data_IF_654560416800
#
_entry.id   IF_654560416800
#
_cell.length_a   1.000
_cell.length_b   1.000
_cell.length_c   1.000
_cell.angle_alpha   90.00
_cell.angle_beta   90.00
_cell.angle_gamma   90.00
#
_symmetry.space_group_name_H-M   'P 1'
#
loop_
_entity.id
_entity.type
_entity.pdbx_description
1 polymer ?
#
# COMPACT_ATOMS: atom_id res chain seq x y z
N UNK A 1 17.46 9.66 -8.08
CA UNK A 1 18.05 8.03 -7.45
C UNK A 1 16.71 7.44 -6.44
N UNK A 2 16.07 6.71 -6.75
CA UNK A 2 15.03 6.11 -5.56
C UNK A 2 15.25 5.78 -4.17
N UNK A 3 14.46 6.11 -3.21
CA UNK A 3 14.54 5.22 -2.21
C UNK A 3 13.82 4.30 -1.90
N UNK A 4 14.81 3.54 -1.50
CA UNK A 4 14.54 1.72 -0.96
C UNK A 4 13.79 1.53 0.30
N UNK A 5 12.62 1.08 0.90
CA UNK A 5 11.96 1.01 1.81
C UNK A 5 11.90 -0.35 2.30
N UNK A 6 11.20 -0.96 3.47
CA UNK A 6 10.66 -1.96 4.04
C UNK A 6 9.56 -2.09 4.47
N UNK A 7 8.83 -3.11 4.34
CA UNK A 7 7.68 -3.07 4.90
C UNK A 7 7.86 -3.57 6.80
N UNK A 8 7.22 -2.75 7.64
CA UNK A 8 7.80 -3.30 8.85
C UNK A 8 6.93 -4.68 9.28
N UNK A 9 6.91 -5.26 8.69
CA UNK A 9 6.30 -6.81 9.01
C UNK A 9 7.03 -7.90 8.86
N UNK A 10 8.03 -7.24 8.34
CA UNK A 10 9.48 -8.30 8.19
C UNK A 10 10.09 -8.42 9.37
N UNK A 11 10.02 -7.46 10.20
CA UNK A 11 10.79 -6.88 11.82
C UNK A 11 9.69 -7.26 12.70
N UNK A 12 8.59 -7.20 12.91
CA UNK A 12 7.76 -7.73 13.98
C UNK A 12 6.30 -7.53 13.57
N UNK A 13 5.37 -8.28 14.42
CA UNK A 13 4.16 -8.18 14.29
C UNK A 13 3.26 -7.72 15.43
N UNK A 14 3.65 -6.81 15.79
CA UNK A 14 3.43 -5.97 16.97
C UNK A 14 4.10 -4.76 17.10
N UNK A 15 3.33 -3.58 17.57
CA UNK A 15 3.44 -2.38 17.69
C UNK A 15 3.51 -1.71 19.16
N UNK A 16 3.91 -2.13 19.82
CA UNK A 16 4.37 -1.20 20.99
C UNK A 16 5.41 -0.59 20.99
N UNK A 17 5.71 0.42 21.95
CA UNK A 17 7.14 1.04 21.91
C UNK A 17 8.17 0.37 21.58
N UNK A 18 8.67 -0.80 22.13
CA UNK A 18 9.60 -1.59 21.86
C UNK A 18 10.01 -2.02 20.61
N UNK A 19 8.69 -2.82 20.11
CA UNK A 19 8.78 -3.52 19.07
C UNK A 19 8.99 -2.15 17.72
N UNK A 20 8.20 -1.18 17.77
CA UNK A 20 8.19 -0.22 16.88
C UNK A 20 10.13 0.44 16.88
N UNK A 21 10.79 0.80 18.00
CA UNK A 21 12.32 0.76 18.49
C UNK A 21 12.82 -0.14 17.58
N UNK A 22 12.54 -1.29 17.83
CA UNK A 22 13.64 -2.46 17.30
C UNK A 22 13.32 -2.46 15.65
N UNK A 23 12.07 -1.84 14.84
CA UNK A 23 11.60 -2.41 13.59
C UNK A 23 12.61 -1.15 13.20
N UNK A 24 12.47 -0.39 13.61
CA UNK A 24 12.79 1.01 12.69
C UNK A 24 14.52 1.29 12.42
N UNK A 25 14.64 0.86 14.01
CA UNK A 25 16.45 0.89 14.12
C UNK A 25 17.05 -0.67 13.23
N UNK A 26 16.60 -1.71 13.23
CA UNK A 26 16.62 -2.34 12.23
C UNK A 26 16.64 -2.33 11.14
N UNK A 27 15.37 -1.37 10.18
CA UNK A 27 15.24 -0.86 8.88
C UNK A 27 17.22 0.22 9.14
N UNK A 28 16.89 0.88 9.46
CA UNK A 28 18.54 1.82 9.35
C UNK A 28 19.45 1.03 9.13
N UNK A 29 19.81 -0.39 10.11
CA UNK A 29 20.83 -1.02 10.03
C UNK A 29 21.18 -1.54 8.75
N UNK A 30 20.10 -2.06 8.25
CA UNK A 30 19.57 -2.76 7.19
C UNK A 30 20.36 -1.85 5.72
N UNK A 31 20.21 -0.57 5.96
CA UNK A 31 20.75 0.23 5.42
C UNK A 31 19.21 0.87 4.42
N UNK A 32 18.17 0.55 4.69
CA UNK A 32 16.98 1.40 3.96
C UNK A 32 16.70 2.82 4.01
N UNK A 33 16.04 3.45 3.47
CA UNK A 33 15.80 4.79 3.77
C UNK A 33 14.56 5.09 4.51
N UNK A 34 13.22 4.04 4.22
CA UNK A 34 12.24 4.26 4.28
C UNK A 34 11.45 3.14 5.11
N UNK A 35 10.97 2.94 6.14
CA UNK A 35 9.62 1.91 6.97
C UNK A 35 8.30 2.06 6.37
N UNK A 36 7.94 1.03 6.20
CA UNK A 36 6.21 1.38 5.69
C UNK A 36 5.43 0.11 7.12
N UNK A 37 5.08 1.42 7.49
CA UNK A 37 4.07 0.95 8.93
C UNK A 37 2.75 0.11 8.36
N UNK A 38 2.06 -0.70 9.00
CA UNK A 38 0.92 -1.29 8.80
C UNK A 38 0.03 -0.24 9.53
N UNK A 39 -0.97 0.33 8.98
CA UNK A 39 -1.88 1.17 9.98
C UNK A 39 -3.19 0.67 9.91
N UNK A 40 -3.52 -0.92 10.54
CA UNK A 40 -4.52 -1.43 10.49
C UNK A 40 -5.49 -0.86 11.59
N UNK A 41 -4.52 -0.49 13.17
CA UNK A 41 -5.03 0.18 14.43
C UNK A 41 -4.51 0.76 14.76
N UNK A 42 -4.38 2.49 14.42
CA UNK A 42 -3.44 3.23 14.61
C UNK A 42 -4.00 3.54 16.16
N UNK A 43 -4.86 3.55 16.66
CA UNK A 43 -5.02 3.81 18.30
C UNK A 43 -4.81 2.76 18.86
N UNK A 44 -4.06 1.24 18.59
CA UNK A 44 -3.51 0.53 19.67
C UNK A 44 -2.21 1.19 19.35
N UNK A 45 -0.89 2.19 18.47
CA UNK A 45 0.56 2.37 18.44
C UNK A 45 0.49 3.53 19.05
N UNK A 46 1.57 3.42 19.52
CA UNK A 46 2.44 4.81 20.34
C UNK A 46 2.92 5.55 19.60
N UNK A 47 2.15 6.15 18.78
CA UNK A 47 2.47 7.44 18.18
C UNK A 47 3.82 8.55 18.20
N UNK A 48 3.70 8.72 19.55
CA UNK A 48 4.64 9.09 20.12
C UNK A 48 6.17 8.74 20.26
N UNK A 49 6.08 7.36 20.87
CA UNK A 49 7.66 6.61 20.46
C UNK A 49 7.67 6.28 19.13
N UNK A 50 6.99 5.97 17.89
CA UNK A 50 7.30 5.81 16.56
C UNK A 50 7.67 7.17 16.65
N UNK A 51 7.49 8.46 16.13
CA UNK A 51 7.93 9.36 15.76
C UNK A 51 8.79 9.69 16.19
N UNK A 52 9.40 9.64 17.74
CA UNK A 52 10.79 9.24 18.04
C UNK A 52 11.90 8.47 17.69
N UNK A 53 11.40 7.62 17.69
CA UNK A 53 12.34 6.57 17.16
C UNK A 53 12.97 6.69 15.44
N UNK A 54 11.69 7.68 14.51
CA UNK A 54 11.74 7.84 13.16
C UNK A 54 12.75 8.68 13.08
N UNK A 55 12.74 9.76 14.25
CA UNK A 55 13.82 11.44 14.27
C UNK A 55 15.26 10.44 14.38
N UNK A 56 15.38 9.61 15.79
CA UNK A 56 16.71 9.49 16.14
C UNK A 56 17.50 8.53 15.24
N UNK A 57 16.33 7.85 14.25
CA UNK A 57 17.46 6.70 13.44
C UNK A 57 17.20 7.65 12.02
N UNK A 58 16.77 8.59 11.76
CA UNK A 58 16.89 9.71 10.12
C UNK A 58 15.90 8.42 9.14
N UNK A 59 14.58 7.58 9.36
CA UNK A 59 13.98 6.94 8.77
C UNK A 59 12.43 7.71 8.49
N UNK A 60 12.48 7.77 6.83
CA UNK A 60 10.86 8.22 6.54
C UNK A 60 9.85 7.29 7.13
N UNK A 61 8.61 7.51 7.18
CA UNK A 61 7.66 6.75 7.09
C UNK A 61 6.44 6.47 5.87
N UNK A 62 5.90 5.48 5.42
CA UNK A 62 5.29 5.52 4.84
C UNK A 62 3.79 4.46 5.30
N UNK A 63 2.66 4.24 5.21
CA UNK A 63 1.98 3.13 5.31
C UNK A 63 1.18 2.70 4.71
N UNK A 64 0.54 1.22 4.71
CA UNK A 64 -0.40 1.22 3.74
C UNK A 64 -1.59 0.22 5.24
N UNK A 65 -2.26 -0.41 4.27
CA UNK A 65 -3.68 -0.99 5.01
C UNK A 65 -4.32 -2.10 4.19
N UNK A 66 -4.88 -3.05 4.62
CA UNK A 66 -5.99 -3.69 3.91
C UNK A 66 -7.28 -2.96 4.82
N UNK A 67 -8.68 -3.01 3.97
CA UNK A 67 -9.66 -2.95 4.66
C UNK A 67 -10.35 -4.67 5.08
N UNK A 68 -11.06 -4.94 6.14
CA UNK A 68 -11.79 -5.84 5.98
C UNK A 68 -13.51 -5.75 5.58
N UNK A 69 -14.61 -6.71 5.97
CA UNK A 69 -15.60 -6.94 5.15
C UNK A 69 -16.22 -6.53 6.08
N UNK A 70 -16.28 -6.29 7.36
CA UNK A 70 -16.96 -5.04 8.14
C UNK A 70 -16.84 -4.09 7.77
N UNK A 71 -15.68 -2.98 6.90
CA UNK A 71 -15.11 -1.82 6.98
C UNK A 71 -14.94 -1.58 5.47
N UNK A 72 -16.23 -2.10 4.50
CA UNK A 72 -16.05 -2.85 3.26
C UNK A 72 -16.35 -1.09 2.91
N UNK A 73 -15.62 -0.50 1.91
CA UNK A 73 -16.18 0.83 0.90
C UNK A 73 -16.78 0.41 -0.78
N UNK A 74 -16.38 -0.66 -0.51
CA UNK A 74 -16.92 -2.11 -2.15
C UNK A 74 -18.01 -2.25 -1.59
N UNK A 75 -18.93 -1.99 -0.63
CA UNK A 75 -20.33 -2.51 -0.37
C UNK A 75 -21.31 -1.60 -0.48
N UNK A 76 -22.41 -2.31 -0.44
CA UNK A 76 -23.91 -1.34 -0.74
C UNK A 76 -24.10 -0.87 0.77
N UNK A 77 -23.92 -1.91 1.81
CA UNK A 77 -23.71 -1.19 3.01
C UNK A 77 -23.38 0.10 3.45
N UNK A 78 -24.30 0.82 3.55
CA UNK A 78 -23.80 2.05 4.18
C UNK A 78 -22.97 2.63 5.05
N UNK A 79 -23.41 1.36 6.48
CA UNK A 79 -22.77 1.31 7.74
C UNK A 79 -21.21 0.82 7.46
N UNK A 80 -21.12 -0.54 6.56
CA UNK A 80 -20.12 -0.49 6.63
C UNK A 80 -18.94 0.26 5.65
N UNK A 81 -19.40 0.97 4.34
CA UNK A 81 -19.02 1.86 3.86
C UNK A 81 -18.30 3.48 4.74
N UNK A 82 -19.58 3.43 6.24
CA UNK A 82 -18.87 4.33 7.11
C UNK A 82 -17.85 4.09 7.59
N UNK A 83 -17.82 2.89 8.40
CA UNK A 83 -16.62 2.47 8.85
C UNK A 83 -15.72 2.23 8.32
N UNK A 84 -15.53 1.92 6.97
CA UNK A 84 -14.67 1.89 6.00
C UNK A 84 -13.76 3.54 5.83
N UNK A 85 -14.33 4.49 5.62
CA UNK A 85 -14.07 5.90 5.71
C UNK A 85 -13.43 6.24 6.71
N UNK A 86 -14.09 6.34 8.38
CA UNK A 86 -13.53 6.25 9.22
C UNK A 86 -11.99 5.58 9.40
N UNK A 87 -11.91 4.16 9.36
CA UNK A 87 -10.49 3.63 9.45
C UNK A 87 -9.93 4.40 8.46
N UNK A 88 -10.11 4.43 7.44
CA UNK A 88 -9.30 5.54 6.53
C UNK A 88 -8.95 7.10 6.79
N UNK A 89 -9.51 7.56 7.27
CA UNK A 89 -9.66 8.84 7.91
C UNK A 89 -8.40 8.76 8.73
N UNK A 90 -8.40 7.71 10.41
CA UNK A 90 -7.74 7.42 11.01
C UNK A 90 -5.94 6.99 10.97
N UNK A 91 -6.38 6.08 9.26
CA UNK A 91 -4.74 6.59 8.58
C UNK A 91 -3.96 7.20 8.60
N UNK A 92 -4.59 8.02 7.83
CA UNK A 92 -4.31 9.46 7.11
C UNK A 92 -3.98 9.81 8.26
N UNK A 93 -4.79 10.08 9.24
CA UNK A 93 -4.22 10.92 10.33
C UNK A 93 -2.85 10.34 10.79
N UNK A 94 -2.76 9.08 11.12
CA UNK A 94 -1.74 8.93 11.52
C UNK A 94 -0.51 9.10 11.07
N UNK A 95 -0.29 8.66 9.40
CA UNK A 95 0.66 8.83 8.72
C UNK A 95 1.24 10.35 8.75
N UNK A 96 -0.07 11.42 8.72
CA UNK A 96 0.12 12.51 8.84
C UNK A 96 1.18 13.01 9.69
N UNK A 97 1.01 12.62 11.31
CA UNK A 97 1.35 13.08 12.70
C UNK A 97 2.50 12.49 12.79
N UNK A 98 2.86 11.37 12.08
CA UNK A 98 4.20 10.89 11.41
C UNK A 98 5.39 11.56 10.53
N UNK A 99 4.85 12.75 9.80
CA UNK A 99 5.64 13.15 8.71
C UNK A 99 5.53 12.59 7.66
N UNK A 100 4.81 11.21 7.72
CA UNK A 100 4.62 10.25 6.40
C UNK A 100 4.15 11.45 5.06
N UNK A 101 4.53 10.95 3.59
CA UNK A 101 4.10 11.36 2.70
C UNK A 101 3.08 10.26 1.93
N UNK A 102 2.98 9.01 2.15
CA UNK A 102 2.11 8.22 1.48
C UNK A 102 1.49 7.12 2.32
N UNK A 103 0.10 6.99 1.92
CA UNK A 103 -0.82 5.88 2.53
C UNK A 103 -1.26 5.08 1.79
N UNK A 104 -1.16 3.82 1.55
CA UNK A 104 -1.27 3.09 0.47
C UNK A 104 -2.15 1.65 0.99
N UNK A 105 -2.08 0.40 0.19
CA UNK A 105 -2.51 -0.87 0.60
C UNK A 105 -3.89 -1.07 -0.55
N UNK A 106 -4.66 -2.15 0.12
CA UNK A 106 -6.14 -2.50 -0.53
C UNK A 106 -7.04 -1.97 0.50
N UNK A 107 -6.88 -0.34 0.38
CA UNK A 107 -7.95 0.37 0.52
C UNK A 107 -8.91 1.13 0.11
N UNK A 108 -9.63 0.40 -1.56
CA UNK A 108 -10.57 0.57 -2.34
C UNK A 108 -11.16 -0.69 -1.93
N UNK A 109 -11.20 -1.52 -0.99
CA UNK A 109 -11.97 -2.79 -1.18
C UNK A 109 -12.25 -3.61 0.42
N UNK A 110 -12.44 -4.41 0.86
CA UNK A 110 -11.94 -5.56 1.64
C UNK A 110 -10.80 -6.48 1.13
N UNK A 111 -9.69 -6.53 1.93
CA UNK A 111 -8.64 -7.56 1.84
C UNK A 111 -8.95 -8.95 2.07
N UNK A 112 -9.63 -9.92 0.75
CA UNK A 112 -10.22 -11.28 1.08
C UNK A 112 -11.08 -11.69 -0.08
N UNK A 113 -11.25 -12.77 -0.07
CA UNK A 113 -11.85 -14.07 -0.95
C UNK A 113 -13.36 -13.26 -1.24
N UNK A 114 -14.05 -12.06 -2.09
CA UNK A 114 -15.70 -12.45 -2.68
C UNK A 114 -15.81 -13.79 -3.59
N UNK A 115 -17.07 -13.81 -2.83
CA UNK A 115 -17.65 -14.64 -3.95
C UNK A 115 -18.61 -13.83 -4.88
N UNK A 116 -19.16 -12.95 -4.74
CA UNK A 116 -19.35 -12.32 -6.17
C UNK A 116 -18.35 -10.94 -7.01
N UNK A 117 -19.01 -10.68 -8.06
CA UNK A 117 -18.47 -9.47 -8.89
C UNK A 117 -18.90 -8.27 -7.76
N UNK A 118 -18.54 -7.24 -7.74
CA UNK A 118 -18.85 -6.15 -7.07
C UNK A 118 -19.92 -5.23 -8.29
N UNK A 119 -21.13 -5.09 -7.36
CA UNK A 119 -21.74 -4.10 -8.08
C UNK A 119 -21.53 -3.14 -8.35
N UNK A 120 -22.05 -2.07 -9.70
CA UNK A 120 -21.70 -0.85 -9.78
C UNK A 120 -22.24 0.11 -8.61
N UNK A 121 -23.41 0.01 -7.88
CA UNK A 121 -23.23 0.57 -6.62
C UNK A 121 -21.80 0.69 -5.69
N UNK A 122 -21.75 -0.12 -5.18
CA UNK A 122 -20.33 -1.12 -4.34
C UNK A 122 -18.89 0.14 -5.02
N UNK A 123 -18.93 -0.22 -6.32
CA UNK A 123 -17.88 0.55 -6.88
C UNK A 123 -18.15 2.01 -7.03
N UNK A 124 -19.33 2.65 -7.08
CA UNK A 124 -19.69 3.84 -6.92
C UNK A 124 -19.35 4.27 -5.65
N UNK A 125 -19.81 3.65 -4.44
CA UNK A 125 -19.40 3.65 -2.76
C UNK A 125 -17.69 3.39 -2.53
N UNK A 126 -17.51 2.92 -3.36
CA UNK A 126 -15.61 2.74 -2.86
C UNK A 126 -14.97 4.04 -3.46
N UNK A 127 -15.24 4.37 -5.19
CA UNK A 127 -14.95 5.32 -5.74
C UNK A 127 -14.98 6.99 -4.66
N UNK A 128 -16.27 7.28 -4.71
CA UNK A 128 -17.11 8.16 -3.95
C UNK A 128 -15.99 8.62 -2.69
N UNK A 129 -15.41 7.39 -1.55
CA UNK A 129 -14.77 7.36 -0.42
C UNK A 129 -13.26 8.16 -1.26
N UNK A 130 -12.92 6.78 -2.04
CA UNK A 130 -11.35 7.44 -2.59
C UNK A 130 -10.99 8.84 -2.98
N UNK A 131 -12.11 9.43 -3.53
CA UNK A 131 -12.47 10.73 -3.85
C UNK A 131 -11.89 11.85 -2.67
N UNK A 132 -12.87 11.55 -1.52
CA UNK A 132 -12.89 12.53 -0.58
C UNK A 132 -11.41 12.18 0.31
N UNK A 133 -11.01 10.87 0.71
CA UNK A 133 -9.63 10.40 0.86
C UNK A 133 -8.17 11.42 0.39
N UNK A 134 -8.42 11.09 -1.21
CA UNK A 134 -7.30 11.65 -1.55
C UNK A 134 -7.37 13.25 -2.04
N UNK A 135 -8.40 13.83 -1.54
CA UNK A 135 -8.97 15.78 -1.48
C UNK A 135 -7.89 16.05 -0.19
N UNK A 136 -8.76 15.33 1.02
CA UNK A 136 -7.79 14.99 2.47
C UNK A 136 -6.21 15.22 2.88
N UNK A 137 -6.37 14.53 1.88
CA UNK A 137 -4.40 13.70 1.62
C UNK A 137 -3.91 14.55 1.05
N UNK A 138 -4.44 15.19 0.12
CA UNK A 138 -3.53 16.13 -0.38
C UNK A 138 -3.58 17.25 0.18
N UNK A 139 -4.55 18.04 0.79
CA UNK A 139 -4.46 18.98 1.84
C UNK A 139 -2.78 18.93 2.83
N UNK A 140 -2.46 18.02 2.90
CA UNK A 140 -1.23 17.33 3.72
C UNK A 140 -0.37 17.01 3.34
N UNK A 141 -0.01 16.86 1.61
CA UNK A 141 0.97 16.69 1.05
C UNK A 141 0.95 15.53 0.56
N UNK A 142 0.21 14.39 1.11
CA UNK A 142 -0.15 13.10 0.92
C UNK A 142 -0.20 12.71 -0.24
N UNK A 143 0.60 11.58 -1.36
CA UNK A 143 -0.39 10.56 -1.87
C UNK A 143 -1.02 9.46 -1.10
N UNK A 144 -1.70 9.09 -2.20
CA UNK A 144 -2.98 8.18 -2.03
C UNK A 144 -2.71 6.92 -3.11
N UNK A 145 -1.83 5.88 -2.75
CA UNK A 145 -1.66 4.64 -3.70
C UNK A 145 -2.66 3.27 -3.32
N UNK A 146 -3.43 3.32 -4.86
CA UNK A 146 -4.19 1.93 -4.59
C UNK A 146 -3.54 0.68 -4.90
N UNK A 147 -3.06 -0.02 -4.11
CA UNK A 147 -2.38 -1.47 -4.57
C UNK A 147 -3.23 -2.32 -5.23
N UNK A 148 -3.53 -2.61 -6.20
CA UNK A 148 -4.49 -3.74 -7.27
C UNK A 148 -3.91 -5.26 -6.67
N UNK A 149 -4.44 -6.08 -6.26
CA UNK A 149 -4.02 -7.67 -5.48
C UNK A 149 -4.66 -8.52 -6.43
N UNK A 150 -4.20 -9.55 -6.05
CA UNK A 150 -4.79 -11.12 -7.16
C UNK A 150 -6.36 -10.91 -6.58
N UNK A 151 -7.03 -12.04 -7.25
CA UNK A 151 -8.31 -11.94 -7.36
C UNK A 151 -8.86 -13.01 -6.40
N UNK A 152 -7.58 -13.45 -5.97
CA UNK A 152 -8.23 -14.44 -4.24
C UNK A 152 -8.43 -13.64 -3.59
N UNK A 153 -7.85 -12.07 -3.72
CA UNK A 153 -7.84 -10.88 -2.33
C UNK A 153 -8.73 -10.07 -2.38
N UNK A 154 -9.00 -9.74 -3.78
CA UNK A 154 -9.93 -8.71 -4.04
C UNK A 154 -10.83 -8.88 -5.47
N UNK A 155 -12.15 -8.30 -5.64
CA UNK A 155 -13.32 -8.38 -6.63
C UNK A 155 -12.82 -7.79 -7.30
N UNK A 156 -12.11 -6.06 -7.35
CA UNK A 156 -12.41 -5.06 -7.51
C UNK A 156 -11.48 -4.48 -8.29
N UNK A 157 -9.80 -4.52 -7.79
CA UNK A 157 -9.00 -3.98 -8.66
C UNK A 157 -7.72 -4.85 -8.58
N UNK A 158 -7.75 -6.27 -9.60
CA UNK A 158 -6.84 -6.97 -10.10
C UNK A 158 -5.39 -6.83 -11.06
N UNK A 159 -5.35 -5.68 -12.15
CA UNK A 159 -4.45 -5.24 -12.80
C UNK A 159 -4.37 -3.59 -12.69
N UNK A 160 -2.91 -3.38 -13.22
CA UNK A 160 -2.29 -1.97 -13.26
C UNK A 160 -3.61 -1.13 -13.89
N UNK A 161 -4.05 -1.63 -15.22
CA UNK A 161 -4.93 -1.27 -16.20
C UNK A 161 -6.72 -1.01 -15.61
N UNK A 162 -6.91 -1.84 -14.77
CA UNK A 162 -7.90 -1.51 -14.06
C UNK A 162 -7.73 -0.65 -12.69
N UNK A 163 -6.58 -0.42 -12.67
CA UNK A 163 -6.30 0.50 -11.09
C UNK A 163 -6.39 2.03 -12.23
N UNK A 164 -5.45 1.93 -13.59
CA UNK A 164 -5.48 3.63 -14.00
C UNK A 164 -7.22 3.88 -14.61
N UNK A 165 -7.75 2.98 -15.03
CA UNK A 165 -9.38 3.02 -15.16
C UNK A 165 -9.95 3.87 -14.12
N UNK A 166 -9.94 3.20 -12.92
CA UNK A 166 -10.66 3.27 -11.61
C UNK A 166 -10.11 4.81 -11.28
N UNK A 167 -8.80 5.07 -11.26
CA UNK A 167 -8.39 6.21 -10.89
C UNK A 167 -8.96 7.34 -12.04
N UNK A 168 -8.90 7.15 -13.07
CA UNK A 168 -9.39 7.90 -14.30
C UNK A 168 -10.74 8.21 -13.89
N UNK A 169 -11.65 7.63 -13.92
CA UNK A 169 -13.05 7.53 -13.42
C UNK A 169 -13.60 8.35 -11.80
N UNK A 170 -12.83 8.72 -10.84
CA UNK A 170 -12.66 9.29 -10.22
C UNK A 170 -12.61 10.80 -10.00
N UNK A 171 -12.02 11.07 -11.43
CA UNK A 171 -11.02 12.42 -11.93
C UNK A 171 -9.74 12.73 -10.59
N UNK A 172 -9.50 12.60 -9.78
CA UNK A 172 -8.70 12.46 -8.40
C UNK A 172 -7.39 12.59 -9.11
N UNK A 173 -6.25 13.93 -8.91
CA UNK A 173 -5.27 14.06 -9.80
C UNK A 173 -4.37 13.54 -8.46
N UNK A 174 -4.51 13.10 -6.80
CA UNK A 174 -3.93 12.63 -5.99
C UNK A 174 -3.47 10.94 -5.66
N UNK A 175 -4.58 10.48 -6.28
CA UNK A 175 -4.41 8.91 -6.56
C UNK A 175 -3.39 8.29 -7.42
N UNK A 176 -2.97 7.26 -7.00
CA UNK A 176 -1.50 6.97 -7.79
C UNK A 176 -1.69 5.02 -7.86
N UNK A 177 -1.07 4.57 -8.55
CA UNK A 177 -0.81 3.16 -8.82
C UNK A 177 -0.17 2.81 -7.69
N UNK A 178 -0.48 1.46 -7.13
CA UNK A 178 0.53 0.54 -6.13
C UNK A 178 0.99 -0.71 -6.56
N UNK A 179 2.26 -0.52 -7.92
CA UNK A 179 2.83 -2.48 -8.09
C UNK A 179 3.09 -2.99 -6.85
N UNK A 180 2.30 -4.25 -7.04
CA UNK A 180 3.01 -5.51 -6.16
C UNK A 180 3.44 -6.39 -7.22
N UNK A 181 4.78 -7.04 -6.97
CA UNK A 181 5.18 -8.08 -8.06
C UNK A 181 5.26 -9.48 -7.60
N UNK A 182 4.57 -9.58 -6.22
CA UNK A 182 3.45 -10.62 -5.83
C UNK A 182 2.69 -10.91 -6.59
N UNK A 183 1.47 -9.70 -6.42
CA UNK A 183 0.09 -9.94 -7.06
C UNK A 183 0.18 -10.05 -8.71
N UNK A 184 1.23 -9.13 -9.26
CA UNK A 184 1.46 -9.20 -10.37
C UNK A 184 1.84 -10.22 -11.56
N UNK A 185 2.56 -10.99 -10.57
CA UNK A 185 2.78 -12.21 -10.87
C UNK A 185 1.36 -13.77 -11.01
N UNK A 186 0.70 -13.34 -10.35
CA UNK A 186 -0.67 -14.11 -10.62
C UNK A 186 -1.53 -13.08 -11.43
N UNK A 187 -1.67 -12.26 -11.34
CA UNK A 187 -2.72 -11.45 -12.68
C UNK A 187 -1.91 -10.94 -14.11
N UNK A 188 -1.01 -10.42 -13.92
CA UNK A 188 -0.51 -9.97 -15.18
C UNK A 188 0.40 -10.92 -16.42
N UNK A 189 0.71 -10.69 -17.43
CA UNK A 189 1.16 -11.41 -18.47
C UNK A 189 2.76 -10.87 -18.41
N UNK A 190 3.28 -10.12 -17.87
CA UNK A 190 4.71 -9.88 -17.45
C UNK A 190 4.97 -8.74 -16.57
N UNK A 191 5.82 -8.43 -16.55
CA UNK A 191 6.64 -7.39 -15.22
C UNK A 191 6.67 -5.89 -15.80
N UNK A 192 6.59 -5.47 -17.29
CA UNK A 192 6.64 -4.60 -17.95
C UNK A 192 5.70 -3.69 -18.29
N UNK A 193 4.33 -4.30 -18.96
CA UNK A 193 3.39 -3.83 -19.67
C UNK A 193 2.76 -3.40 -18.20
N UNK A 194 2.29 -3.72 -17.20
CA UNK A 194 1.71 -3.41 -15.89
C UNK A 194 2.61 -1.76 -15.04
N UNK A 195 3.96 -1.41 -15.69
CA UNK A 195 4.72 -0.21 -15.24
C UNK A 195 4.21 0.43 -16.53
N UNK A 196 3.87 0.72 -17.62
CA UNK A 196 3.74 1.55 -18.60
C UNK A 196 1.83 1.86 -18.87
N UNK A 197 1.37 0.92 -18.29
CA UNK A 197 -0.44 1.06 -18.31
C UNK A 197 -0.29 2.08 -17.02
N UNK A 198 0.62 1.99 -15.95
CA UNK A 198 0.40 2.85 -14.77
C UNK A 198 0.90 3.89 -15.35
N UNK A 199 1.87 4.14 -16.41
CA UNK A 199 2.64 5.54 -17.02
C UNK A 199 3.19 6.61 -15.94
N UNK A 200 1.96 7.67 -16.00
CA UNK A 200 2.40 8.78 -15.05
C UNK A 200 1.89 8.50 -13.60
N UNK A 201 0.62 8.13 -13.36
CA UNK A 201 0.02 7.31 -12.41
C UNK A 201 0.82 6.04 -11.14
N UNK A 202 1.97 6.25 -11.65
CA UNK A 202 2.85 5.01 -10.90
C UNK A 202 3.28 5.54 -10.17
N UNK A 203 2.86 5.14 -8.56
CA UNK A 203 3.10 6.18 -7.54
C UNK A 203 4.29 5.51 -6.30
N UNK A 204 4.08 4.10 -6.04
CA UNK A 204 4.46 3.33 -5.61
C UNK A 204 4.87 1.55 -6.21
N UNK A 205 5.82 0.98 -5.00
CA UNK A 205 6.50 -0.55 -5.87
C UNK A 205 6.29 -1.45 -4.67
N UNK A 206 5.83 -1.84 -4.50
CA UNK A 206 6.18 -3.41 -3.52
C UNK A 206 6.99 -4.23 -4.08
N UNK A 207 7.90 -4.69 -3.91
CA UNK A 207 8.53 -5.75 -4.27
C UNK A 207 8.81 -7.15 -3.45
N UNK A 208 8.45 -8.32 -3.79
CA UNK A 208 8.24 -9.45 -3.00
C UNK A 208 8.52 -10.54 -3.72
N UNK A 209 8.87 -12.09 -3.47
CA UNK A 209 9.25 -12.68 -4.31
C UNK A 209 7.34 -13.42 -4.24
N UNK A 210 7.35 -14.68 -5.24
CA UNK A 210 6.20 -15.03 -4.94
C UNK A 210 5.81 -16.01 -3.97
N UNK A 211 6.49 -16.53 -2.82
CA UNK A 211 6.61 -16.79 -1.79
C UNK A 211 6.59 -16.37 -0.46
N UNK A 212 6.55 -15.20 -0.64
CA UNK A 212 7.14 -13.70 0.14
C UNK A 212 8.23 -13.75 0.93
N UNK A 213 9.13 -14.60 0.63
CA UNK A 213 10.66 -14.89 0.92
C UNK A 213 11.33 -14.22 0.42
N UNK A 214 12.92 -14.23 0.73
CA UNK A 214 13.93 -13.93 0.53
C UNK A 214 13.80 -13.33 -1.63
N UNK A 215 13.94 -12.32 -1.73
CA UNK A 215 14.20 -11.66 -3.52
C UNK A 215 15.14 -12.96 -3.95
N UNK A 216 15.06 -13.48 -5.30
CA UNK A 216 15.53 -14.10 -5.95
C UNK A 216 15.97 -15.67 -5.95
N UNK A 217 15.22 -16.01 -4.82
CA UNK A 217 14.74 -17.77 -4.61
C UNK A 217 13.34 -18.06 -5.32
N UNK A 218 12.94 -17.39 -5.44
CA UNK A 218 11.88 -17.65 -6.40
C UNK A 218 11.60 -17.68 -8.09
N UNK A 219 10.63 -17.49 -8.45
CA UNK A 219 10.80 -16.96 -9.76
C UNK A 219 10.17 -15.74 -10.58
N UNK A 220 9.61 -15.01 -9.96
CA UNK A 220 9.62 -13.62 -10.16
C UNK A 220 11.12 -12.84 -10.79
N UNK A 221 10.59 -12.37 -12.08
CA UNK A 221 11.75 -11.92 -13.14
C UNK A 221 12.06 -10.41 -12.98
N UNK A 222 12.74 -10.10 -11.52
CA UNK A 222 13.00 -8.92 -11.08
C UNK A 222 13.78 -8.15 -11.94
N UNK A 223 14.56 -8.83 -12.78
CA UNK A 223 15.38 -7.94 -14.22
C UNK A 223 14.28 -7.14 -14.79
N UNK A 224 13.21 -8.11 -15.40
CA UNK A 224 12.51 -7.50 -16.12
C UNK A 224 11.40 -6.26 -15.54
N UNK A 225 11.02 -6.36 -14.46
CA UNK A 225 10.65 -5.16 -13.46
C UNK A 225 11.49 -3.92 -13.81
N UNK A 226 13.05 -4.07 -12.73
CA UNK A 226 13.73 -3.29 -12.67
C UNK A 226 14.04 -2.60 -13.83
N UNK A 227 14.30 -3.02 -15.08
CA UNK A 227 14.78 -2.31 -16.34
C UNK A 227 12.96 -1.80 -16.95
N UNK A 228 11.82 -2.30 -16.80
CA UNK A 228 11.10 -1.79 -16.95
C UNK A 228 10.70 -0.01 -16.23
N UNK A 229 11.11 -0.14 -14.72
CA UNK A 229 10.71 1.19 -14.14
C UNK A 229 11.84 2.00 -14.85
N UNK A 230 13.17 1.48 -14.49
CA UNK A 230 14.58 2.49 -15.90
C UNK A 230 14.11 3.01 -16.67
N UNK A 231 13.56 2.31 -17.66
CA UNK A 231 12.94 2.77 -18.99
C UNK A 231 11.73 3.68 -19.13
N UNK A 232 10.58 3.33 -18.19
CA UNK A 232 9.63 4.61 -17.74
C UNK A 232 10.22 5.79 -16.65
N UNK A 233 11.56 5.79 -16.73
CA UNK A 233 12.05 6.63 -15.16
C UNK A 233 11.83 7.34 -13.85
N UNK A 234 10.62 6.11 -13.58
CA UNK A 234 10.43 5.98 -12.11
C UNK A 234 11.56 6.48 -11.14
N UNK A 235 11.16 7.12 -10.67
CA UNK A 235 12.10 7.97 -9.34
C UNK A 235 11.32 7.82 -7.85
N UNK A 236 10.17 7.23 -7.92
CA UNK A 236 9.45 7.09 -6.50
C UNK A 236 10.28 5.71 -5.99
N UNK A 237 9.60 5.23 -4.50
CA UNK A 237 9.44 4.28 -3.55
C UNK A 237 9.85 3.01 -3.98
N UNK A 238 10.68 2.20 -3.73
CA UNK A 238 10.81 0.59 -4.21
C UNK A 238 10.89 0.17 -2.79
N UNK A 239 9.97 -0.62 -2.16
CA UNK A 239 10.03 -0.89 -0.64
C UNK A 239 9.95 -2.93 -0.72
N UNK A 240 10.50 -3.62 -0.26
CA UNK A 240 11.03 -4.70 0.15
C UNK A 240 9.51 -5.14 1.08
N UNK A 241 8.58 -5.59 0.27
CA UNK A 241 7.85 -6.59 0.88
C UNK A 241 7.55 -7.98 1.22
N UNK A 242 7.66 -8.28 2.56
CA UNK A 242 7.66 -10.13 2.62
C UNK A 242 7.17 -10.16 4.43
N UNK A 243 7.09 -11.13 4.43
CA UNK A 243 6.24 -11.26 5.58
C UNK A 243 7.39 -12.59 6.52
N UNK A 244 8.00 -11.91 7.95
CA UNK A 244 8.68 -13.06 9.08
C UNK A 244 7.66 -14.40 9.26
N UNK A 245 8.32 -15.50 9.12
CA UNK A 245 7.85 -16.99 9.79
C UNK A 245 7.13 -16.59 11.23
N UNK A 246 8.08 -15.30 12.09
CA UNK A 246 7.28 -14.93 13.64
C UNK A 246 6.38 -13.90 13.38
N UNK A 247 5.72 -13.60 12.17
CA UNK A 247 4.45 -12.89 12.07
C UNK A 247 3.64 -12.97 11.59
N UNK A 248 3.79 -14.31 10.49
CA UNK A 248 2.33 -14.80 9.80
C UNK A 248 2.71 -16.46 9.71
#
# INVERSE_FOLDING_TARGET
MNKFGVHAMVWSGSWGAQESEYAISSTKEAGYDIIELPAFDPAAMDVAAIAKALESNEIEPTCSLGLGFDNDINSEDPESVARGEETLDNALSFIRDLGGKYLGGVIFSALGPYDHMPSQKARENSQAVMTRLAEKAKASDIRVGLEFVNRYETNLLNTSAQTVEYIKETGSDNLVVHLDSYHMNIEEKDFREPVFDAGDLLGYVHIGENHRGYLGEGHIDFPQLFQALVDAKYDGVITFESFSSKVV
#
